data_IF_542955460101
#
_entry.id   IF_542955460101
#
_cell.length_a   1.000
_cell.length_b   1.000
_cell.length_c   1.000
_cell.angle_alpha   90.00
_cell.angle_beta   90.00
_cell.angle_gamma   90.00
#
_symmetry.space_group_name_H-M   'P 1'
#
loop_
_entity.id
_entity.type
_entity.pdbx_description
1 polymer ?
#
# COMPACT_ATOMS: atom_id res chain seq x y z
N UNK A 1 -12.73 0.67 -33.33
CA UNK A 1 -12.89 0.15 -32.24
C UNK A 1 -11.95 -0.08 -31.69
N UNK A 2 -11.04 0.33 -30.35
CA UNK A 2 -9.97 0.00 -30.22
C UNK A 2 -10.17 -1.04 -28.84
N UNK A 3 -10.39 -2.21 -29.06
CA UNK A 3 -10.16 -2.95 -27.61
C UNK A 3 -9.29 -2.68 -26.62
N UNK A 4 -10.08 -1.93 -25.51
CA UNK A 4 -8.87 -1.12 -24.06
C UNK A 4 -9.00 -2.54 -23.81
N UNK A 5 -7.80 -3.29 -23.74
CA UNK A 5 -7.23 -4.57 -23.42
C UNK A 5 -6.86 -4.06 -21.50
N UNK A 6 -8.12 -4.63 -20.89
CA UNK A 6 -8.09 -4.07 -19.36
C UNK A 6 -6.90 -5.00 -18.83
N UNK A 7 -5.56 -4.79 -18.99
CA UNK A 7 -4.20 -5.38 -18.22
C UNK A 7 -4.54 -5.44 -17.14
N UNK A 8 -4.06 -6.59 -16.54
CA UNK A 8 -4.50 -6.68 -15.18
C UNK A 8 -2.88 -6.86 -14.66
N UNK A 9 -2.03 -6.06 -13.79
CA UNK A 9 -1.26 -5.75 -13.56
C UNK A 9 -0.82 -6.08 -12.59
N UNK A 10 -0.03 -7.59 -12.95
CA UNK A 10 0.36 -8.56 -11.54
C UNK A 10 1.56 -7.66 -10.69
N UNK A 11 0.77 -8.35 -8.97
CA UNK A 11 1.43 -8.05 -7.72
C UNK A 11 2.62 -7.89 -7.79
N UNK A 12 3.74 -8.68 -8.29
CA UNK A 12 5.12 -8.76 -8.56
C UNK A 12 5.18 -7.42 -9.35
N UNK A 13 4.89 -7.35 -10.13
CA UNK A 13 4.90 -6.31 -11.30
C UNK A 13 4.68 -4.99 -10.78
N UNK A 14 3.37 -4.62 -10.18
CA UNK A 14 2.79 -3.24 -9.24
C UNK A 14 3.71 -3.29 -7.98
N UNK A 15 4.04 -4.19 -7.87
CA UNK A 15 5.43 -4.11 -6.66
C UNK A 15 6.75 -3.34 -6.72
N UNK A 16 7.01 -3.78 -8.14
CA UNK A 16 8.15 -3.29 -8.75
C UNK A 16 8.01 -1.88 -9.13
N UNK A 17 6.92 -1.34 -10.14
CA UNK A 17 6.58 -0.36 -10.34
C UNK A 17 6.33 0.31 -9.41
N UNK A 18 5.33 0.21 -8.21
CA UNK A 18 4.87 1.09 -7.02
C UNK A 18 6.06 1.63 -6.50
N UNK A 19 7.41 1.16 -6.75
CA UNK A 19 8.19 2.37 -6.14
C UNK A 19 8.54 3.73 -6.75
N UNK A 20 8.50 3.21 -8.18
CA UNK A 20 8.14 4.65 -8.94
C UNK A 20 7.20 5.30 -8.88
N UNK A 21 6.08 4.91 -8.53
CA UNK A 21 4.43 5.27 -7.96
C UNK A 21 4.62 6.84 -7.67
N UNK A 22 5.80 7.06 -6.97
CA UNK A 22 6.15 8.60 -6.11
C UNK A 22 5.90 9.56 -7.46
N UNK A 23 6.49 9.21 -8.59
CA UNK A 23 6.69 9.89 -9.65
C UNK A 23 4.88 10.49 -9.70
N UNK A 24 4.01 9.47 -9.82
CA UNK A 24 2.41 9.61 -9.99
C UNK A 24 1.82 10.45 -9.34
N UNK A 25 2.36 10.66 -8.01
CA UNK A 25 1.93 10.98 -6.33
C UNK A 25 1.06 9.22 -6.41
N UNK A 26 1.59 8.20 -6.18
CA UNK A 26 1.18 7.12 -5.30
C UNK A 26 2.30 6.91 -4.18
N UNK A 27 2.17 7.60 -3.41
CA UNK A 27 2.71 7.07 -1.72
C UNK A 27 2.60 5.83 -1.47
N UNK A 28 1.37 4.85 -2.03
CA UNK A 28 0.59 3.87 -1.17
C UNK A 28 1.80 2.41 -0.68
N UNK A 29 2.84 2.53 -1.70
CA UNK A 29 4.45 1.63 -1.33
C UNK A 29 4.90 1.88 -0.34
N UNK A 30 5.10 3.30 0.10
CA UNK A 30 5.68 3.26 1.13
C UNK A 30 5.20 3.01 2.94
N UNK A 31 4.12 2.38 2.74
CA UNK A 31 3.07 1.25 3.66
C UNK A 31 4.11 0.14 4.04
N UNK A 32 4.80 -0.45 2.99
CA UNK A 32 5.61 -1.77 3.45
C UNK A 32 6.89 -1.29 4.04
N UNK A 33 7.57 -0.19 3.86
CA UNK A 33 8.96 -0.28 4.94
C UNK A 33 8.49 0.40 6.06
N UNK A 34 7.56 1.11 6.34
CA UNK A 34 6.65 1.58 7.74
C UNK A 34 6.13 0.71 8.13
N UNK A 35 5.24 -0.61 7.63
CA UNK A 35 4.95 -1.33 8.22
C UNK A 35 6.20 -2.98 8.54
N UNK A 36 7.24 -2.99 7.60
CA UNK A 36 8.36 -3.91 8.06
C UNK A 36 9.32 -2.88 9.42
N UNK A 37 9.29 -1.78 9.62
CA UNK A 37 10.01 -1.09 10.40
C UNK A 37 8.99 -0.88 11.93
N UNK A 38 7.57 -1.11 11.52
CA UNK A 38 6.77 -0.92 12.51
C UNK A 38 6.82 -2.38 13.55
N UNK A 39 6.96 -3.58 12.41
CA UNK A 39 7.18 -5.43 13.27
C UNK A 39 8.57 -4.81 13.72
N UNK A 40 9.86 -4.44 13.48
CA UNK A 40 10.70 -4.40 14.00
C UNK A 40 10.81 -3.50 15.62
N UNK A 41 10.58 -1.97 15.07
CA UNK A 41 9.86 -1.32 16.57
C UNK A 41 9.60 -2.24 17.42
N UNK A 42 8.08 -3.04 17.31
CA UNK A 42 7.54 -3.21 18.08
C UNK A 42 8.48 -4.69 18.73
N UNK A 43 9.04 -5.26 18.45
CA UNK A 43 9.75 -5.71 18.98
C UNK A 43 11.10 -5.40 20.03
N UNK A 44 11.67 -3.97 19.97
CA UNK A 44 12.78 -3.67 19.95
C UNK A 44 12.11 -2.46 21.31
N UNK A 45 11.54 -1.71 20.98
CA UNK A 45 10.98 -0.46 21.72
C UNK A 45 9.40 -0.38 22.27
N UNK A 46 8.82 -1.80 22.27
CA UNK A 46 7.77 -2.30 22.55
C UNK A 46 6.20 -1.73 21.81
N UNK A 47 5.06 -2.12 22.40
CA UNK A 47 3.56 -1.95 21.28
C UNK A 47 3.08 -0.70 21.11
N UNK A 48 3.56 0.11 21.56
CA UNK A 48 3.31 1.79 21.32
C UNK A 48 3.81 2.44 20.18
N UNK A 49 4.57 1.79 19.78
CA UNK A 49 5.40 2.45 18.48
C UNK A 49 5.17 1.34 17.44
N UNK A 50 4.81 0.52 17.87
CA UNK A 50 4.23 -1.14 16.81
C UNK A 50 2.80 -0.30 16.41
N UNK A 51 1.98 0.26 16.91
CA UNK A 51 0.87 0.65 16.98
C UNK A 51 1.00 2.02 16.07
N UNK A 52 1.48 2.96 16.21
CA UNK A 52 1.59 3.83 15.66
C UNK A 52 1.86 3.75 13.84
N UNK A 53 3.37 2.70 14.30
CA UNK A 53 3.53 2.55 12.31
C UNK A 53 2.79 1.50 11.61
N UNK A 54 2.05 0.39 12.53
CA UNK A 54 0.43 0.03 11.64
C UNK A 54 -0.15 1.20 11.15
N UNK A 55 -0.87 1.78 12.26
CA UNK A 55 -1.95 3.19 11.96
C UNK A 55 -1.71 3.97 10.74
N UNK A 56 -0.10 3.99 10.51
CA UNK A 56 0.60 5.37 9.70
C UNK A 56 0.68 4.36 8.44
N UNK A 57 0.76 2.96 8.59
CA UNK A 57 0.90 2.36 7.15
C UNK A 57 -0.59 1.97 6.59
N UNK A 58 -1.17 1.70 7.53
CA UNK A 58 -3.35 2.01 7.09
C UNK A 58 -3.42 3.43 5.91
N UNK A 59 -3.04 4.32 6.85
CA UNK A 59 -3.41 5.57 6.51
C UNK A 59 -3.21 5.73 4.84
N UNK A 60 -1.30 5.25 4.93
CA UNK A 60 -0.95 5.65 3.43
C UNK A 60 -1.35 4.81 2.64
N UNK A 61 -1.64 3.24 3.13
CA UNK A 61 -2.55 2.13 1.88
C UNK A 61 -3.54 2.56 1.72
N UNK A 62 -4.58 3.55 2.75
CA UNK A 62 -5.88 4.01 2.09
C UNK A 62 -5.77 4.94 1.16
N UNK A 63 -4.56 5.73 1.04
CA UNK A 63 -4.71 6.75 -0.11
C UNK A 63 -4.78 6.11 -1.19
N UNK A 64 -4.70 4.86 -1.38
CA UNK A 64 -4.55 3.45 -2.60
C UNK A 64 -6.03 3.99 -3.11
N UNK A 65 -7.04 4.08 -2.10
CA UNK A 65 -8.33 4.55 -2.95
C UNK A 65 -8.62 5.40 -3.53
N UNK A 66 -7.69 6.95 -3.23
CA UNK A 66 -7.65 8.19 -4.05
C UNK A 66 -7.44 7.89 -5.73
N UNK A 67 -6.50 6.81 -5.72
CA UNK A 67 -5.50 6.49 -7.21
C UNK A 67 -7.11 5.82 -8.24
N UNK A 68 -7.94 5.54 -7.43
CA UNK A 68 -8.83 4.64 -8.52
C UNK A 68 -9.90 5.07 -8.87
N UNK A 69 -10.02 5.29 -9.79
CA UNK A 69 -10.89 6.10 -10.92
C UNK A 69 -10.27 7.54 -12.01
N UNK A 70 -8.52 7.41 -11.31
CA UNK A 70 -7.77 8.72 -12.05
C UNK A 70 -7.05 8.74 -13.04
N UNK A 71 -6.62 8.85 -14.08
CA UNK A 71 -5.58 8.85 -14.68
C UNK A 71 -4.33 9.03 -14.47
N UNK A 72 -3.38 7.73 -14.26
CA UNK A 72 -2.16 7.75 -14.53
C UNK A 72 -0.94 7.57 -15.14
N UNK A 73 0.21 8.43 -15.80
CA UNK A 73 1.19 8.31 -16.51
C UNK A 73 1.51 6.83 -16.24
N UNK A 74 1.29 6.23 -17.65
CA UNK A 74 1.53 4.57 -18.04
C UNK A 74 3.18 4.77 -18.24
N UNK A 75 3.93 5.69 -18.86
CA UNK A 75 5.07 5.77 -19.13
C UNK A 75 6.15 7.03 -18.53
N UNK A 76 6.97 7.15 -18.81
CA UNK A 76 7.95 8.88 -17.97
C UNK A 76 7.61 9.60 -19.61
N UNK A 77 7.30 9.66 -20.49
CA UNK A 77 6.93 10.12 -21.75
C UNK A 77 5.30 10.85 -21.37
N UNK A 78 4.75 10.49 -20.49
CA UNK A 78 3.08 10.59 -20.41
C UNK A 78 2.16 10.36 -22.00
N UNK A 79 2.83 9.43 -22.73
CA UNK A 79 2.43 9.21 -23.56
C UNK A 79 1.24 8.45 -23.49
N UNK A 80 1.31 6.95 -22.76
CA UNK A 80 0.31 6.45 -22.64
C UNK A 80 -0.54 6.68 -21.19
N UNK A 81 -1.57 6.67 -20.74
CA UNK A 81 -2.63 6.74 -19.86
C UNK A 81 -2.99 5.49 -19.69
N UNK A 82 -3.03 5.19 -18.15
CA UNK A 82 -3.95 3.96 -17.63
C UNK A 82 -4.71 4.44 -17.01
N UNK A 83 -5.94 4.14 -16.48
CA UNK A 83 -7.11 4.27 -15.68
C UNK A 83 -7.13 2.82 -14.70
N UNK A 84 -7.24 3.31 -13.32
CA UNK A 84 -7.14 2.62 -12.60
C UNK A 84 -8.34 2.24 -12.28
N UNK A 85 -9.24 1.00 -12.59
CA UNK A 85 -10.90 0.67 -13.16
C UNK A 85 -11.04 -0.05 -11.75
N UNK A 86 -10.38 -0.71 -11.37
CA UNK A 86 -10.57 -1.19 -10.36
C UNK A 86 -9.74 -2.28 -9.17
N UNK A 87 -9.51 -2.43 -8.20
CA UNK A 87 -8.87 -2.89 -7.11
C UNK A 87 -8.96 -4.61 -6.90
N UNK A 88 -8.01 -5.01 -6.84
CA UNK A 88 -7.74 -6.66 -6.84
C UNK A 88 -7.87 -7.17 -5.85
N UNK A 89 -8.44 -8.40 -5.11
CA UNK A 89 -8.43 -8.82 -4.01
C UNK A 89 -7.37 -8.74 -3.02
N UNK A 90 -5.50 -8.81 -4.05
CA UNK A 90 -4.84 -8.92 -3.66
C UNK A 90 -4.67 -7.75 -2.57
N UNK A 91 -4.97 -6.34 -2.97
CA UNK A 91 -4.73 -5.45 -2.07
C UNK A 91 -5.73 -5.06 -0.41
N UNK A 92 -6.95 -6.06 -0.32
CA UNK A 92 -7.56 -6.12 1.03
C UNK A 92 -6.47 -7.35 1.76
N UNK A 93 -5.87 -8.34 1.53
CA UNK A 93 -5.01 -8.68 2.24
C UNK A 93 -3.78 -8.13 2.57
N UNK A 94 -3.43 -7.43 1.59
CA UNK A 94 -2.06 -6.12 2.07
C UNK A 94 -2.64 -5.25 3.01
N UNK A 95 -4.16 -4.41 2.69
CA UNK A 95 -4.19 -3.55 3.84
C UNK A 95 -4.49 -4.71 5.36
N UNK A 96 -5.25 -5.83 4.82
CA UNK A 96 -5.15 -6.83 6.11
C UNK A 96 -4.06 -7.14 7.08
N UNK A 97 -2.88 -7.22 6.19
CA UNK A 97 -1.15 -6.86 7.28
C UNK A 97 -1.15 -6.02 7.97
N UNK A 98 -1.56 -4.80 7.56
CA UNK A 98 -1.11 -3.31 8.25
C UNK A 98 -2.35 -3.54 9.26
N UNK A 99 -3.58 -4.04 9.30
CA UNK A 99 -4.31 -4.09 10.17
C UNK A 99 -4.23 -5.10 11.61
N UNK A 100 -3.61 -6.25 10.93
CA UNK A 100 -2.90 -7.10 11.69
C UNK A 100 -2.09 -6.43 12.65
N UNK A 101 -0.69 -5.74 11.87
CA UNK A 101 0.04 -5.39 12.75
C UNK A 101 -0.30 -4.41 13.74
N UNK A 102 -1.14 -3.34 13.49
CA UNK A 102 -1.87 -2.94 14.67
C UNK A 102 -2.77 -3.25 15.36
N UNK A 103 -3.36 -4.35 15.18
CA UNK A 103 -4.06 -4.85 15.99
C UNK A 103 -3.43 -5.84 16.97
N UNK A 104 -2.51 -6.94 16.57
CA UNK A 104 -1.54 -7.51 17.28
C UNK A 104 -0.43 -6.38 18.53
N UNK A 105 0.07 -5.24 17.88
CA UNK A 105 0.56 -4.46 18.70
C UNK A 105 -0.28 -3.90 19.62
N UNK A 106 -1.34 -3.57 19.38
CA UNK A 106 -2.62 -3.32 20.60
C UNK A 106 -2.83 -4.35 21.78
N UNK A 107 -2.76 -5.50 21.51
CA UNK A 107 -3.01 -6.65 22.05
C UNK A 107 -1.84 -6.96 22.82
N UNK A 108 -0.73 -6.78 22.50
CA UNK A 108 0.54 -6.64 23.33
C UNK A 108 0.32 -5.68 24.52
N UNK A 109 0.22 -4.94 23.97
CA UNK A 109 -0.54 -3.38 25.40
C UNK A 109 -1.08 -3.90 26.35
N UNK A 110 -2.28 -5.21 26.43
CA UNK A 110 -2.65 -5.67 27.52
C UNK A 110 -2.33 -6.49 27.94
N UNK A 111 -1.43 -7.79 26.99
CA UNK A 111 -0.67 -8.89 27.77
C UNK A 111 0.68 -8.23 28.73
N UNK A 112 0.19 -8.71 30.15
CA UNK A 112 1.34 -8.25 31.05
C UNK A 112 3.08 -9.11 30.54
#
# INVERSE_FOLDING_TARGET
MSNGTTDVMLGLRALAVGWSGIFAGVVAWYANPIWLLGVGLTIWYGPTVGTKAGLTALAIGYSTFKVVGRELPADEGNVNKMTVVRILPGFYVWMGSFALLTATSLLLRFIP
#
